data_IF_865615166918
#
_entry.id   IF_865615166918
#
_cell.length_a   1.000
_cell.length_b   1.000
_cell.length_c   1.000
_cell.angle_alpha   90.00
_cell.angle_beta   90.00
_cell.angle_gamma   90.00
#
_symmetry.space_group_name_H-M   'P 1'
#
loop_
_entity.id
_entity.type
_entity.pdbx_description
1 polymer ?
#
# COMPACT_ATOMS: atom_id res chain seq x y z
N UNK A 1 41.33 -29.35 0.89
CA UNK A 1 41.20 -28.06 1.17
C UNK A 1 40.90 -27.26 1.94
N UNK A 2 41.72 -26.03 2.39
CA UNK A 2 41.20 -24.96 3.58
C UNK A 2 39.94 -24.10 2.52
N UNK A 3 39.04 -24.15 2.73
CA UNK A 3 37.67 -23.62 2.07
C UNK A 3 37.71 -22.08 2.18
N UNK A 4 38.56 -21.20 2.25
CA UNK A 4 39.35 -19.74 1.91
C UNK A 4 39.91 -20.17 0.39
N UNK A 5 40.69 -21.16 0.17
CA UNK A 5 41.30 -21.52 -1.27
C UNK A 5 40.53 -21.84 -2.17
N UNK A 6 39.12 -22.28 -1.83
CA UNK A 6 37.92 -22.24 -3.03
C UNK A 6 37.29 -21.40 -2.94
N UNK A 7 36.92 -20.58 -2.13
CA UNK A 7 36.35 -19.39 -2.66
C UNK A 7 37.00 -17.95 -3.27
N UNK A 8 38.37 -17.92 -3.41
CA UNK A 8 39.72 -17.11 -3.89
C UNK A 8 39.43 -18.13 -5.08
N UNK A 9 39.53 -19.69 -4.99
CA UNK A 9 39.74 -19.68 -6.83
C UNK A 9 38.26 -19.92 -8.03
N UNK A 10 37.15 -20.11 -6.92
CA UNK A 10 35.78 -19.76 -7.57
C UNK A 10 35.86 -18.54 -7.91
N UNK A 11 36.20 -17.36 -7.38
CA UNK A 11 36.23 -16.09 -7.56
C UNK A 11 36.65 -15.45 -8.80
N UNK A 12 38.38 -16.04 -9.13
CA UNK A 12 38.98 -16.33 -9.92
C UNK A 12 38.69 -16.48 -11.61
N UNK A 13 38.04 -17.90 -11.21
CA UNK A 13 38.01 -18.52 -12.56
C UNK A 13 36.24 -17.85 -12.90
N UNK A 14 35.17 -17.25 -12.05
CA UNK A 14 34.21 -16.04 -12.42
C UNK A 14 34.72 -15.47 -13.92
N UNK A 15 35.81 -14.61 -13.15
CA UNK A 15 36.16 -13.56 -14.33
C UNK A 15 36.66 -13.95 -15.63
N UNK A 16 37.31 -15.64 -15.58
CA UNK A 16 37.89 -15.56 -16.55
C UNK A 16 36.55 -16.24 -17.78
N UNK A 17 35.68 -16.75 -17.37
CA UNK A 17 34.97 -17.19 -18.47
C UNK A 17 33.54 -16.39 -18.06
N UNK A 18 33.57 -15.56 -18.80
CA UNK A 18 32.67 -14.31 -19.55
C UNK A 18 31.07 -14.64 -19.83
N UNK A 19 31.21 -15.42 -20.51
CA UNK A 19 29.87 -15.79 -21.65
C UNK A 19 29.28 -16.44 -20.49
N UNK A 20 29.32 -17.33 -19.50
CA UNK A 20 28.25 -17.84 -19.23
C UNK A 20 27.61 -17.08 -17.47
N UNK A 21 28.94 -16.32 -17.15
CA UNK A 21 29.12 -15.30 -15.94
C UNK A 21 27.81 -14.44 -16.24
N UNK A 22 28.06 -13.85 -17.54
CA UNK A 22 27.06 -12.32 -18.18
C UNK A 22 25.73 -12.97 -18.07
N UNK A 23 25.48 -14.49 -18.49
CA UNK A 23 24.08 -14.81 -19.28
C UNK A 23 23.76 -15.10 -17.48
N UNK A 24 24.32 -15.77 -16.57
CA UNK A 24 23.63 -15.43 -15.19
C UNK A 24 22.90 -14.39 -14.54
N UNK A 25 24.52 -13.69 -14.46
CA UNK A 25 23.98 -12.04 -14.13
C UNK A 25 22.61 -11.26 -15.04
N UNK A 26 22.69 -11.80 -16.54
CA UNK A 26 21.40 -11.20 -16.71
C UNK A 26 20.30 -11.69 -16.70
N UNK A 27 20.07 -12.96 -16.68
CA UNK A 27 18.89 -13.86 -16.23
C UNK A 27 18.48 -13.43 -14.72
N UNK A 28 19.46 -13.07 -13.68
CA UNK A 28 18.88 -13.04 -13.05
C UNK A 28 18.49 -11.40 -12.28
N UNK A 29 19.59 -10.52 -12.99
CA UNK A 29 18.90 -8.85 -13.26
C UNK A 29 17.25 -9.17 -13.92
N UNK A 30 17.24 -9.98 -15.17
CA UNK A 30 16.02 -10.26 -15.61
C UNK A 30 14.72 -10.84 -14.98
N UNK A 31 15.38 -12.03 -13.81
CA UNK A 31 13.85 -12.41 -12.69
C UNK A 31 13.88 -11.80 -11.49
N UNK A 32 14.92 -10.90 -11.31
CA UNK A 32 14.65 -9.76 -9.98
C UNK A 32 13.82 -8.82 -10.57
N UNK A 33 14.04 -7.93 -11.61
CA UNK A 33 13.09 -7.06 -12.10
C UNK A 33 11.91 -7.63 -12.45
N UNK A 34 11.32 -8.55 -13.28
CA UNK A 34 10.29 -9.15 -13.46
C UNK A 34 9.73 -9.27 -12.16
N UNK A 35 10.42 -10.09 -11.43
CA UNK A 35 9.31 -10.09 -9.57
C UNK A 35 8.60 -8.99 -9.02
N UNK A 36 10.11 -7.67 -9.48
CA UNK A 36 10.05 -6.86 -8.64
C UNK A 36 8.76 -5.52 -9.06
N UNK A 37 8.99 -5.76 -10.28
CA UNK A 37 7.94 -4.72 -11.36
C UNK A 37 6.59 -4.81 -11.08
N UNK A 38 6.46 -6.70 -11.03
CA UNK A 38 4.88 -7.17 -11.12
C UNK A 38 4.53 -7.44 -9.31
N UNK A 39 5.07 -8.16 -8.94
CA UNK A 39 4.33 -8.98 -7.57
C UNK A 39 4.70 -7.68 -6.37
N UNK A 40 6.15 -6.57 -6.74
CA UNK A 40 6.62 -6.02 -5.83
C UNK A 40 5.48 -4.68 -5.83
N UNK A 41 4.84 -4.36 -7.03
CA UNK A 41 4.25 -2.96 -7.18
C UNK A 41 2.27 -3.43 -6.61
N UNK A 42 2.18 -4.52 -6.72
CA UNK A 42 1.35 -5.03 -5.74
C UNK A 42 1.31 -5.00 -4.27
N UNK A 43 2.19 -5.64 -3.90
CA UNK A 43 2.82 -5.52 -2.30
C UNK A 43 2.28 -3.66 -2.14
N UNK A 44 3.06 -3.17 -2.97
CA UNK A 44 3.06 -1.78 -2.77
C UNK A 44 1.66 -0.90 -2.25
N UNK A 45 1.07 -1.47 -3.52
CA UNK A 45 -0.60 -1.19 -3.64
C UNK A 45 -1.37 -1.94 -2.19
N UNK A 46 -1.33 -2.69 -1.80
CA UNK A 46 -1.64 -3.58 -0.89
C UNK A 46 -1.51 -2.86 0.67
N UNK A 47 0.01 -2.12 0.49
CA UNK A 47 0.20 -1.61 1.75
C UNK A 47 -0.06 0.03 1.74
N UNK A 48 -0.23 0.71 0.80
CA UNK A 48 -1.08 1.85 0.52
C UNK A 48 -2.53 1.89 1.03
N UNK A 49 -3.23 0.46 0.63
CA UNK A 49 -4.54 0.29 1.13
C UNK A 49 -4.58 0.15 2.88
N UNK A 50 -3.43 -1.13 2.71
CA UNK A 50 -3.30 -1.54 4.74
C UNK A 50 -3.23 -0.09 5.28
N UNK A 51 -2.75 0.48 5.09
CA UNK A 51 -2.21 2.48 5.64
C UNK A 51 -3.40 3.28 5.60
N UNK A 52 -4.39 3.30 4.35
CA UNK A 52 -5.84 3.47 4.34
C UNK A 52 -6.75 3.20 5.20
N UNK A 53 -7.03 2.15 5.74
CA UNK A 53 -7.69 1.45 6.65
C UNK A 53 -7.48 1.89 8.03
N UNK A 54 -6.10 1.94 8.31
CA UNK A 54 -5.78 2.67 9.87
C UNK A 54 -6.18 4.41 9.31
N UNK A 55 -6.30 5.13 8.65
CA UNK A 55 -6.68 6.05 8.38
C UNK A 55 -7.98 6.23 9.11
N UNK A 56 -8.56 7.62 9.94
CA UNK A 56 -9.57 7.44 10.70
C UNK A 56 -10.29 8.26 9.64
N UNK A 57 -10.41 8.51 8.49
CA UNK A 57 -10.92 8.82 7.88
C UNK A 57 -11.88 8.03 6.50
N UNK A 58 -11.16 6.83 6.53
CA UNK A 58 -11.66 5.54 6.16
C UNK A 58 -13.07 5.05 7.09
N UNK A 59 -13.04 5.25 8.37
CA UNK A 59 -14.68 5.14 9.27
C UNK A 59 -15.34 6.16 9.01
N UNK A 60 -14.93 7.34 8.35
CA UNK A 60 -16.29 8.17 7.84
C UNK A 60 -17.30 7.49 6.64
N UNK A 61 -18.36 7.69 7.35
CA UNK A 61 -19.31 7.38 6.38
C UNK A 61 -20.18 9.03 6.50
N UNK A 62 -20.82 9.96 5.56
CA UNK A 62 -21.78 10.61 5.17
C UNK A 62 -23.12 10.10 4.57
N UNK A 63 -23.87 10.27 5.05
CA UNK A 63 -25.41 9.60 4.39
C UNK A 63 -26.39 11.41 4.36
N UNK A 64 -26.51 10.97 2.86
CA UNK A 64 -26.97 12.48 2.45
C UNK A 64 -28.25 11.90 2.07
N UNK A 65 -29.44 12.77 2.25
CA UNK A 65 -30.85 13.27 1.48
C UNK A 65 -31.22 13.78 1.38
N UNK A 66 -30.99 14.02 -0.34
CA UNK A 66 -31.57 14.99 -0.99
C UNK A 66 -32.38 15.66 -0.59
N UNK A 67 -33.79 14.99 -0.53
CA UNK A 67 -35.35 15.26 -0.34
C UNK A 67 -35.52 16.23 1.09
N UNK A 68 -34.30 16.02 1.85
CA UNK A 68 -34.63 16.51 3.65
C UNK A 68 -35.54 15.70 4.28
N UNK A 69 -36.41 14.81 3.77
CA UNK A 69 -37.27 14.38 4.99
C UNK A 69 -37.10 13.28 5.36
N UNK A 70 -36.37 12.46 4.89
CA UNK A 70 -35.71 11.07 5.83
C UNK A 70 -35.10 11.32 7.11
N UNK A 71 -33.84 12.35 6.92
CA UNK A 71 -33.33 12.53 8.19
C UNK A 71 -33.48 13.40 9.11
N UNK A 72 -33.77 12.76 10.04
CA UNK A 72 -34.41 13.65 11.22
C UNK A 72 -33.68 13.32 12.61
N UNK A 73 -34.18 14.35 13.50
CA UNK A 73 -33.61 14.48 15.02
C UNK A 73 -33.35 13.01 15.58
N UNK A 74 -34.85 11.87 15.24
CA UNK A 74 -34.76 10.60 15.54
C UNK A 74 -34.16 9.47 15.78
N UNK A 75 -33.93 9.90 14.10
CA UNK A 75 -32.61 9.14 13.56
C UNK A 75 -31.32 8.73 13.95
N UNK A 76 -30.99 10.48 14.01
CA UNK A 76 -29.81 10.81 14.51
C UNK A 76 -29.22 9.99 16.27
N UNK A 77 -30.64 10.43 16.87
CA UNK A 77 -30.64 9.87 18.61
C UNK A 77 -30.48 7.95 17.82
N UNK A 78 -30.96 7.48 17.51
CA UNK A 78 -31.27 6.02 16.95
C UNK A 78 -29.87 5.83 16.37
N UNK A 79 -28.94 6.32 15.62
CA UNK A 79 -27.66 5.90 15.31
C UNK A 79 -26.46 6.39 16.07
N UNK A 80 -26.65 7.26 17.05
CA UNK A 80 -26.02 7.75 18.19
C UNK A 80 -26.03 6.66 19.11
N UNK A 81 -27.01 5.68 19.36
CA UNK A 81 -27.26 4.35 20.37
C UNK A 81 -26.58 3.56 19.68
N UNK A 82 -26.65 3.59 18.06
CA UNK A 82 -26.38 1.80 17.42
C UNK A 82 -24.73 1.68 17.81
N UNK A 83 -24.56 0.26 18.35
CA UNK A 83 -23.68 -0.43 18.18
C UNK A 83 -22.28 -0.31 16.85
N UNK A 84 -20.92 -0.30 17.45
CA UNK A 84 -20.17 0.28 15.97
C UNK A 84 -20.34 1.75 15.90
N UNK A 85 -20.97 2.54 15.90
CA UNK A 85 -20.92 4.07 15.95
C UNK A 85 -20.12 4.90 17.26
N UNK A 86 -18.59 5.45 16.98
CA UNK A 86 -18.23 6.39 17.81
C UNK A 86 -18.99 7.85 17.82
N UNK A 87 -19.43 8.06 17.02
CA UNK A 87 -19.69 9.23 17.00
C UNK A 87 -20.89 9.58 15.86
N UNK A 88 -21.90 10.09 15.86
CA UNK A 88 -23.09 10.92 15.00
C UNK A 88 -23.08 12.32 15.30
N UNK A 89 -23.00 13.50 13.76
CA UNK A 89 -23.62 14.02 14.07
C UNK A 89 -24.54 14.73 12.75
N UNK A 90 -25.44 15.40 13.15
CA UNK A 90 -26.63 16.20 12.04
C UNK A 90 -26.09 17.42 11.32
N UNK A 91 -25.94 17.30 9.98
CA UNK A 91 -25.60 18.01 9.25
C UNK A 91 -26.75 19.16 8.47
N UNK A 92 -26.63 19.84 8.75
CA UNK A 92 -27.77 20.59 7.84
C UNK A 92 -27.70 21.12 6.32
N UNK A 93 -27.92 22.33 5.91
CA UNK A 93 -27.68 22.86 4.56
C UNK A 93 -26.39 23.37 4.34
N UNK A 94 -25.98 23.42 3.41
CA UNK A 94 -24.45 23.82 3.19
C UNK A 94 -24.60 25.37 2.52
N UNK A 95 -24.17 26.43 3.44
CA UNK A 95 -24.03 27.91 2.86
C UNK A 95 -22.89 28.10 2.32
N UNK A 96 -22.65 28.85 1.41
CA UNK A 96 -21.72 29.82 0.48
C UNK A 96 -21.70 31.39 1.52
N UNK A 97 -20.77 31.36 2.37
CA UNK A 97 -20.85 32.29 3.18
C UNK A 97 -19.37 33.29 2.45
N UNK A 98 -19.53 34.41 2.83
CA UNK A 98 -18.61 35.35 1.95
C UNK A 98 -17.69 35.87 3.23
N UNK A 99 -16.39 36.04 3.40
CA UNK A 99 -15.65 36.99 4.25
C UNK A 99 -14.23 37.86 4.27
N UNK A 100 -14.24 39.30 3.51
CA UNK A 100 -13.17 39.73 3.09
C UNK A 100 -13.16 39.59 1.62
N UNK A 101 -13.97 39.22 0.74
CA UNK A 101 -14.20 39.01 -0.58
C UNK A 101 -13.75 37.50 -0.93
N UNK A 102 -13.65 36.69 -0.03
CA UNK A 102 -13.65 35.00 -0.46
C UNK A 102 -15.12 34.48 0.22
N UNK A 103 -15.01 33.46 -0.97
CA UNK A 103 -16.38 32.40 -0.63
C UNK A 103 -15.63 31.37 -0.26
N UNK A 104 -16.25 31.30 0.79
CA UNK A 104 -16.07 29.67 1.54
C UNK A 104 -17.49 29.13 2.27
N UNK A 105 -17.31 27.84 2.40
CA UNK A 105 -18.10 27.22 2.77
C UNK A 105 -18.34 26.91 4.17
N UNK A 106 -19.41 27.03 4.16
CA UNK A 106 -20.28 26.93 6.12
C UNK A 106 -21.37 25.74 6.14
N UNK A 107 -21.05 25.17 7.04
CA UNK A 107 -21.77 24.22 7.14
C UNK A 107 -22.72 23.81 8.71
N UNK A 108 -24.01 23.69 8.76
CA UNK A 108 -24.99 24.02 10.00
C UNK A 108 -24.57 22.51 10.81
N UNK A 109 -24.34 22.27 12.05
CA UNK A 109 -24.14 21.10 12.51
C UNK A 109 -24.66 20.93 14.10
N UNK A 110 -25.12 19.84 13.95
CA UNK A 110 -25.74 19.65 15.51
C UNK A 110 -24.60 19.90 16.78
N UNK A 111 -23.45 19.32 16.59
CA UNK A 111 -22.69 19.61 17.36
C UNK A 111 -20.85 19.70 16.96
N UNK A 112 -20.92 20.94 16.61
CA UNK A 112 -19.57 21.01 16.09
C UNK A 112 -18.14 20.86 16.75
N UNK A 113 -18.10 20.63 17.58
CA UNK A 113 -17.03 19.84 19.15
C UNK A 113 -17.21 18.33 18.60
N UNK A 114 -17.54 17.86 17.61
CA UNK A 114 -17.41 16.38 17.42
C UNK A 114 -16.34 15.78 16.02
N UNK A 115 -16.49 17.29 15.45
CA UNK A 115 -15.71 17.52 13.71
C UNK A 115 -14.15 18.24 14.25
N UNK A 116 -14.61 19.27 14.86
CA UNK A 116 -13.45 19.93 14.81
C UNK A 116 -13.01 20.13 16.78
N UNK A 117 -11.52 20.22 16.84
CA UNK A 117 -11.15 20.44 18.13
C UNK A 117 -10.63 22.03 18.45
N UNK A 118 -11.57 22.65 19.12
CA UNK A 118 -11.69 24.15 19.00
C UNK A 118 -9.74 24.17 20.07
N UNK A 119 -9.02 24.92 19.98
CA UNK A 119 -7.54 25.41 19.84
C UNK A 119 -7.62 27.13 20.68
N UNK A 120 -8.39 27.74 19.90
CA UNK A 120 -8.30 29.19 19.96
C UNK A 120 -10.21 29.74 20.15
N UNK A 121 -9.89 30.72 21.20
CA UNK A 121 -11.60 31.11 21.36
C UNK A 121 -12.52 30.68 22.46
N UNK A 122 -13.84 30.49 22.57
CA UNK A 122 -14.57 30.45 23.60
C UNK A 122 -15.65 29.59 22.97
N UNK A 123 -16.32 28.66 24.40
CA UNK A 123 -17.06 27.72 24.08
C UNK A 123 -18.37 28.07 22.68
N UNK A 124 -18.87 27.54 21.90
CA UNK A 124 -20.14 28.13 21.32
C UNK A 124 -21.02 27.87 21.99
N UNK A 125 -22.24 29.20 21.26
CA UNK A 125 -23.57 29.22 21.40
C UNK A 125 -24.42 28.75 19.94
N UNK A 126 -25.69 28.67 20.54
CA UNK A 126 -26.55 28.04 19.00
C UNK A 126 -26.13 29.26 18.07
N UNK A 127 -26.17 28.92 16.19
CA UNK A 127 -25.90 29.96 15.75
C UNK A 127 -24.66 30.59 16.01
N UNK A 128 -22.77 30.35 16.13
CA UNK A 128 -22.05 30.38 16.30
C UNK A 128 -21.22 29.74 15.83
N UNK A 129 -19.99 29.90 14.97
CA UNK A 129 -19.72 29.72 14.27
C UNK A 129 -17.91 29.37 14.85
N UNK A 130 -17.14 27.99 14.64
CA UNK A 130 -16.02 27.40 14.66
C UNK A 130 -15.07 27.56 13.33
N UNK A 131 -14.17 28.03 13.49
CA UNK A 131 -13.21 28.27 12.08
C UNK A 131 -12.03 27.31 12.20
N UNK A 132 -11.95 26.65 10.96
CA UNK A 132 -10.72 25.89 10.69
C UNK A 132 -9.22 25.97 10.91
N UNK A 133 -8.04 26.11 11.16
CA UNK A 133 -7.02 26.80 11.30
C UNK A 133 -6.19 27.38 10.25
N UNK A 134 -6.43 26.02 9.08
CA UNK A 134 -6.12 26.01 7.75
C UNK A 134 -6.58 27.06 6.87
N UNK A 135 -7.67 27.54 7.51
CA UNK A 135 -8.43 28.71 6.79
C UNK A 135 -8.23 29.93 6.69
N UNK A 136 -7.82 30.24 8.28
CA UNK A 136 -7.71 31.62 8.84
C UNK A 136 -6.69 32.16 8.20
N UNK A 137 -5.71 31.89 7.70
CA UNK A 137 -4.32 32.00 6.64
C UNK A 137 -4.61 32.38 4.88
N UNK A 138 -6.25 31.45 4.85
CA UNK A 138 -6.66 31.94 3.36
C UNK A 138 -7.47 33.01 3.14
N UNK A 139 -8.01 33.34 4.24
CA UNK A 139 -9.04 34.33 4.08
C UNK A 139 -8.15 35.83 4.47
N UNK A 140 -7.39 35.85 4.89
CA UNK A 140 -6.67 36.94 5.62
C UNK A 140 -6.92 37.21 7.46
N UNK A 141 -7.26 36.25 8.33
CA UNK A 141 -7.70 36.56 9.15
C UNK A 141 -6.04 35.98 10.08
N UNK A 142 -6.42 37.19 11.08
CA UNK A 142 -4.84 36.63 12.24
C UNK A 142 -5.49 35.72 13.05
N UNK A 143 -6.57 36.09 13.37
CA UNK A 143 -7.37 35.50 14.95
C UNK A 143 -8.77 34.95 14.57
N UNK A 144 -8.81 33.90 15.26
CA UNK A 144 -10.16 33.42 14.77
C UNK A 144 -11.62 33.93 15.48
N UNK A 145 -11.61 34.97 15.12
CA UNK A 145 -13.17 35.84 16.02
C UNK A 145 -13.02 37.03 14.22
N UNK A 146 -14.37 37.09 14.35
CA UNK A 146 -15.27 37.70 13.54
C UNK A 146 -16.47 37.27 12.86
N UNK A 147 -16.71 37.91 11.70
CA UNK A 147 -17.91 37.56 10.85
C UNK A 147 -17.97 36.90 9.49
N UNK A 148 -18.88 36.17 9.32
CA UNK A 148 -18.91 35.44 7.49
C UNK A 148 -20.24 36.05 7.30
N UNK A 149 -20.95 36.42 6.09
CA UNK A 149 -21.97 36.74 5.65
C UNK A 149 -22.28 35.84 4.69
N UNK A 150 -23.52 35.03 4.93
CA UNK A 150 -24.36 34.05 4.21
C UNK A 150 -25.38 34.57 2.97
N UNK A 151 -26.18 34.39 2.09
CA UNK A 151 -26.76 34.90 1.53
C UNK A 151 -27.81 36.03 1.99
N UNK A 152 -27.82 36.92 1.42
CA UNK A 152 -29.54 38.28 2.29
C UNK A 152 -28.71 38.63 3.37
N UNK A 153 -27.20 38.59 3.44
CA UNK A 153 -27.05 39.12 4.62
C UNK A 153 -26.74 38.48 6.16
N UNK A 154 -27.42 37.29 6.06
CA UNK A 154 -27.41 36.92 7.44
C UNK A 154 -26.28 36.51 7.79
N UNK A 155 -26.06 37.57 9.04
CA UNK A 155 -24.28 37.44 9.67
C UNK A 155 -23.74 36.30 10.41
N UNK A 156 -23.17 35.37 10.29
CA UNK A 156 -22.67 34.06 11.29
C UNK A 156 -21.42 34.36 12.29
N UNK A 157 -21.74 34.88 13.04
CA UNK A 157 -20.44 35.32 14.12
C UNK A 157 -19.80 34.06 14.59
N UNK A 158 -17.90 34.33 13.75
CA UNK A 158 -17.12 33.26 14.03
C UNK A 158 -16.29 33.66 15.41
N UNK A 159 -16.71 32.52 16.35
CA UNK A 159 -15.94 32.95 18.20
C UNK A 159 -15.04 32.20 18.68
N UNK A 160 -14.19 31.10 17.21
CA UNK A 160 -13.69 30.04 17.76
C UNK A 160 -12.61 29.43 16.35
N UNK A 161 -11.46 29.44 16.90
CA UNK A 161 -10.18 28.93 15.75
C UNK A 161 -10.30 27.19 16.57
N UNK A 162 -9.91 26.03 15.38
CA UNK A 162 -9.83 24.74 15.75
C UNK A 162 -9.14 24.03 14.69
N UNK A 163 -8.80 22.75 14.77
CA UNK A 163 -8.12 21.73 14.02
C UNK A 163 -9.54 20.74 13.94
N UNK A 164 -9.88 20.62 12.39
CA UNK A 164 -10.61 19.52 12.05
C UNK A 164 -10.18 17.85 12.48
N UNK A 165 -10.80 17.45 13.15
CA UNK A 165 -10.37 16.07 13.54
C UNK A 165 -9.77 15.31 12.91
N UNK A 166 -9.03 14.10 12.84
CA UNK A 166 -9.21 12.99 11.90
C UNK A 166 -9.95 12.27 11.51
N UNK A 167 -10.18 11.99 10.77
CA UNK A 167 -11.46 10.92 10.29
C UNK A 167 -12.67 12.12 9.74
N UNK A 168 -12.79 13.20 9.79
CA UNK A 168 -13.91 14.57 9.70
C UNK A 168 -13.16 15.67 8.74
N UNK A 169 -11.81 15.44 8.24
CA UNK A 169 -11.14 15.55 7.06
C UNK A 169 -12.20 16.71 5.78
N UNK A 170 -13.37 15.60 5.94
CA UNK A 170 -14.41 16.68 4.79
C UNK A 170 -15.18 17.64 5.13
N UNK A 171 -14.86 17.96 6.70
CA UNK A 171 -15.06 19.45 6.80
C UNK A 171 -14.06 20.06 7.20
N UNK A 172 -12.74 20.04 6.88
CA UNK A 172 -11.50 21.00 6.59
C UNK A 172 -11.73 22.03 5.67
N UNK A 173 -11.02 23.53 5.68
CA UNK A 173 -10.85 24.87 5.23
C UNK A 173 -12.76 24.96 5.03
N UNK A 174 -13.20 24.60 6.18
CA UNK A 174 -14.79 25.34 6.33
C UNK A 174 -15.09 26.02 7.95
N UNK A 175 -16.09 26.98 8.06
CA UNK A 175 -16.62 27.19 8.97
C UNK A 175 -17.95 26.17 9.55
N UNK A 176 -17.77 25.70 10.81
CA UNK A 176 -18.63 24.68 11.34
C UNK A 176 -19.77 25.81 12.21
N UNK A 177 -20.92 25.56 11.71
CA UNK A 177 -21.99 26.79 12.76
C UNK A 177 -22.92 25.78 14.02
N UNK A 178 -22.42 25.87 14.95
CA UNK A 178 -23.26 25.36 15.81
C UNK A 178 -24.79 25.40 15.92
N UNK A 179 -25.56 24.70 15.41
CA UNK A 179 -27.31 24.43 15.68
C UNK A 179 -27.63 23.01 16.22
N UNK A 180 -28.02 23.04 17.88
CA UNK A 180 -28.27 21.75 18.23
C UNK A 180 -29.53 21.13 18.17
N UNK A 181 -30.44 22.71 17.73
CA UNK A 181 -31.81 22.50 17.59
C UNK A 181 -32.18 21.87 16.41
N UNK A 182 -31.10 21.36 15.04
CA UNK A 182 -31.38 21.08 13.99
C UNK A 182 -32.47 19.85 13.84
N UNK A 183 -33.60 20.41 13.01
CA UNK A 183 -34.87 19.22 13.35
C UNK A 183 -34.49 18.40 12.18
N UNK A 184 -34.63 18.69 11.05
CA UNK A 184 -34.41 18.66 9.32
C UNK A 184 -33.09 18.88 9.26
N UNK A 185 -32.60 17.39 8.49
CA UNK A 185 -31.08 17.06 8.56
C UNK A 185 -30.87 16.79 6.97
N UNK A 186 -29.80 17.43 6.10
CA UNK A 186 -29.25 17.16 4.55
C UNK A 186 -28.73 16.15 4.94
N UNK A 187 -27.88 15.59 5.61
CA UNK A 187 -27.32 14.70 6.17
C UNK A 187 -26.79 14.64 7.37
N UNK A 188 -26.69 13.22 7.80
CA UNK A 188 -25.77 12.46 8.86
C UNK A 188 -24.27 12.02 8.57
N UNK A 189 -23.24 12.84 9.47
CA UNK A 189 -21.88 12.22 9.38
C UNK A 189 -21.61 11.30 10.62
N UNK A 190 -21.29 10.48 10.10
CA UNK A 190 -21.16 9.47 11.38
C UNK A 190 -19.42 8.74 11.39
N UNK A 191 -19.00 8.80 12.06
CA UNK A 191 -17.70 7.88 12.46
C UNK A 191 -17.93 6.35 13.26
N UNK A 192 -17.36 5.61 12.44
CA UNK A 192 -17.69 4.19 13.00
C UNK A 192 -16.71 3.80 14.15
N UNK A 193 -16.60 2.80 15.04
CA UNK A 193 -15.89 2.95 15.74
C UNK A 193 -14.68 1.26 15.21
N UNK A 194 -15.20 0.70 13.87
CA UNK A 194 -14.16 0.34 13.41
C UNK A 194 -14.76 -0.11 12.09
N UNK A 195 -13.53 -0.20 11.31
CA UNK A 195 -14.59 -0.02 9.43
C UNK A 195 -15.07 -0.93 9.19
N UNK A 196 -15.32 -2.32 9.89
CA UNK A 196 -15.91 -3.56 9.25
C UNK A 196 -17.30 -2.86 9.81
N UNK A 197 -17.59 -2.36 10.83
CA UNK A 197 -18.73 -1.63 11.42
C UNK A 197 -19.44 -0.95 10.28
N UNK A 198 -18.86 -0.63 9.08
CA UNK A 198 -19.48 0.55 8.37
C UNK A 198 -20.90 0.06 7.54
N UNK A 199 -20.46 -1.43 6.78
CA UNK A 199 -22.06 -2.48 6.21
C UNK A 199 -23.00 -2.27 7.34
N UNK A 200 -22.52 -2.59 8.30
CA UNK A 200 -24.02 -3.21 9.65
C UNK A 200 -24.50 -1.59 10.55
N UNK A 201 -24.15 -0.39 10.06
CA UNK A 201 -24.37 1.14 9.96
C UNK A 201 -25.01 1.34 9.07
N UNK A 202 -24.96 1.30 8.10
CA UNK A 202 -25.71 1.60 6.31
C UNK A 202 -26.92 0.65 6.87
N UNK A 203 -26.95 -0.97 6.64
CA UNK A 203 -28.12 -1.43 7.02
C UNK A 203 -29.00 -1.01 8.00
N UNK A 204 -28.20 -0.55 9.13
CA UNK A 204 -29.25 -0.14 9.93
C UNK A 204 -30.08 1.36 9.88
N UNK A 205 -29.34 1.98 8.62
CA UNK A 205 -29.79 3.59 8.54
C UNK A 205 -31.15 3.13 7.59
N UNK A 206 -31.03 1.94 6.76
CA UNK A 206 -32.10 1.38 5.89
C UNK A 206 -33.14 0.83 6.34
N UNK A 207 -32.84 0.61 7.73
CA UNK A 207 -34.14 -0.32 8.56
C UNK A 207 -34.90 0.92 9.57
N UNK A 208 -34.01 2.16 9.79
CA UNK A 208 -34.73 3.13 10.77
C UNK A 208 -35.33 4.23 9.77
N UNK A 209 -34.83 4.35 8.35
CA UNK A 209 -35.79 5.32 7.49
C UNK A 209 -36.87 4.67 6.83
N UNK A 210 -36.75 3.16 6.63
CA UNK A 210 -37.66 2.87 5.86
C UNK A 210 -38.04 3.14 4.39
N UNK A 211 -36.69 3.85 4.11
CA UNK A 211 -36.33 4.49 2.76
C UNK A 211 -36.12 3.12 1.39
N UNK A 212 -36.73 3.49 0.50
CA UNK A 212 -36.63 2.92 -0.71
C UNK A 212 -35.08 2.78 -0.92
N UNK A 213 -34.53 1.89 -2.31
CA UNK A 213 -32.95 1.96 -2.38
C UNK A 213 -33.28 3.26 -3.46
N UNK A 214 -32.21 3.73 -2.98
CA UNK A 214 -31.45 5.15 -4.14
C UNK A 214 -32.10 6.73 -3.57
N UNK A 215 -32.94 6.56 -2.38
CA UNK A 215 -33.49 7.60 -1.83
C UNK A 215 -32.47 8.78 -0.94
N UNK A 216 -31.28 7.59 -0.14
CA UNK A 216 -30.11 7.99 0.47
C UNK A 216 -28.79 7.49 -0.04
N UNK A 217 -27.73 8.90 -0.37
CA UNK A 217 -26.80 8.76 -0.99
C UNK A 217 -25.79 8.56 0.21
N UNK A 218 -24.86 7.10 -0.09
CA UNK A 218 -23.76 6.58 0.90
C UNK A 218 -22.39 7.22 0.44
N UNK A 219 -21.62 8.46 0.78
CA UNK A 219 -20.26 8.97 0.73
C UNK A 219 -19.70 8.26 1.86
N UNK A 220 -18.80 7.34 1.69
CA UNK A 220 -17.60 6.79 2.32
C UNK A 220 -16.97 6.41 1.71
N UNK A 221 -15.17 6.71 1.90
CA UNK A 221 -13.87 6.14 1.33
C UNK A 221 -13.72 4.45 1.68
N UNK A 222 -14.24 4.50 2.81
CA UNK A 222 -13.56 2.94 2.87
C UNK A 222 -14.65 1.70 2.70
N UNK A 223 -15.79 2.23 2.03
CA UNK A 223 -16.62 0.88 1.49
C UNK A 223 -15.64 0.88 0.42
N UNK A 224 -15.36 1.20 -0.44
CA UNK A 224 -14.67 1.21 -1.99
C UNK A 224 -13.73 0.25 -1.45
N UNK A 225 -12.73 0.60 -0.24
CA UNK A 225 -11.51 -0.22 -0.16
C UNK A 225 -12.09 -1.52 0.99
N UNK A 226 -12.63 -1.58 1.75
CA UNK A 226 -13.42 -2.68 2.46
C UNK A 226 -13.78 -3.95 0.85
N UNK A 227 -14.58 -3.53 -0.08
CA UNK A 227 -14.96 -4.56 -1.41
C UNK A 227 -13.63 -5.47 -1.87
N UNK A 228 -12.64 -4.25 -2.14
CA UNK A 228 -11.32 -4.66 -3.00
C UNK A 228 -10.23 -5.48 -1.72
N UNK A 229 -10.49 -5.35 -0.84
CA UNK A 229 -9.81 -6.04 0.31
C UNK A 229 -10.57 -7.35 0.17
N UNK A 230 -12.02 -7.21 0.71
CA UNK A 230 -12.37 -8.73 0.81
C UNK A 230 -13.15 -9.46 -0.42
N UNK A 231 -12.61 -8.77 -2.02
CA UNK A 231 -12.63 -10.08 -3.29
C UNK A 231 -11.88 -10.96 -3.41
N UNK A 232 -10.36 -11.27 -2.30
CA UNK A 232 -9.64 -12.28 -2.44
C UNK A 232 -8.91 -12.60 -3.89
N UNK A 233 -9.82 -12.16 -4.47
CA UNK A 233 -8.76 -12.68 -6.47
C UNK A 233 -7.79 -12.04 -6.47
N UNK A 234 -7.41 -11.02 -5.88
CA UNK A 234 -5.81 -10.04 -5.85
C UNK A 234 -4.97 -10.83 -5.82
N UNK A 235 -5.08 -11.36 -3.86
CA UNK A 235 -4.34 -11.75 -3.46
C UNK A 235 -3.56 -13.24 -4.09
N UNK A 236 -4.81 -13.57 -4.83
CA UNK A 236 -4.18 -15.11 -5.65
C UNK A 236 -3.86 -14.77 -6.96
N UNK A 237 -4.01 -14.15 -7.77
CA UNK A 237 -3.08 -13.25 -8.40
C UNK A 237 -2.61 -12.39 -8.14
N UNK A 238 -1.46 -11.69 -7.51
CA UNK A 238 -0.52 -11.50 -6.81
C UNK A 238 0.30 -12.73 -7.09
N UNK A 239 0.10 -13.84 -6.23
CA UNK A 239 0.85 -15.09 -5.63
C UNK A 239 0.70 -16.24 -7.00
N UNK A 240 0.16 -15.92 -7.99
CA UNK A 240 0.35 -16.49 -9.39
C UNK A 240 1.52 -16.31 -10.03
N UNK A 241 1.40 -15.00 -10.21
CA UNK A 241 2.50 -14.04 -11.14
C UNK A 241 3.85 -14.29 -10.17
N UNK A 242 4.07 -14.17 -8.93
CA UNK A 242 5.31 -14.60 -8.09
C UNK A 242 6.15 -15.86 -8.58
N UNK A 243 4.92 -16.74 -8.08
CA UNK A 243 5.53 -18.23 -8.73
C UNK A 243 5.76 -18.24 -10.06
N UNK A 244 5.29 -17.75 -11.12
CA UNK A 244 5.43 -18.00 -12.46
C UNK A 244 6.54 -17.46 -12.58
N UNK A 245 7.11 -16.14 -11.79
CA UNK A 245 8.19 -15.27 -12.68
C UNK A 245 9.40 -16.04 -11.74
N UNK A 246 9.33 -16.26 -10.84
CA UNK A 246 10.34 -17.09 -9.75
C UNK A 246 10.68 -18.36 -9.84
N UNK A 247 9.63 -18.91 -10.82
CA UNK A 247 9.58 -20.04 -11.58
C UNK A 247 10.38 -20.53 -12.86
N UNK A 248 10.24 -19.29 -14.07
CA UNK A 248 10.72 -19.07 -14.60
C UNK A 248 12.03 -18.37 -14.51
N UNK A 249 12.34 -17.74 -13.57
CA UNK A 249 13.46 -17.13 -13.49
C UNK A 249 14.38 -19.05 -12.95
N UNK A 250 14.00 -18.83 -11.99
CA UNK A 250 14.75 -20.32 -11.45
C UNK A 250 14.51 -21.90 -12.54
N UNK A 251 14.07 -21.92 -13.50
CA UNK A 251 14.03 -22.78 -14.87
C UNK A 251 15.36 -22.38 -15.87
N UNK A 252 15.53 -20.90 -15.99
CA UNK A 252 16.76 -20.17 -16.76
C UNK A 252 17.62 -20.16 -16.04
N UNK A 253 17.77 -20.64 -15.07
CA UNK A 253 19.14 -20.45 -14.16
C UNK A 253 19.60 -21.77 -14.12
N UNK A 254 18.63 -22.92 -14.20
CA UNK A 254 18.88 -24.17 -14.24
C UNK A 254 19.33 -24.63 -15.86
N UNK A 255 19.06 -24.19 -16.64
CA UNK A 255 19.07 -24.28 -17.96
C UNK A 255 20.78 -23.68 -18.42
N UNK A 256 21.13 -22.47 -17.77
CA UNK A 256 22.45 -21.83 -17.96
C UNK A 256 23.49 -22.52 -17.51
N UNK A 257 22.68 -23.16 -16.40
CA UNK A 257 23.58 -24.27 -14.99
C UNK A 257 23.84 -25.43 -16.03
N UNK A 258 23.20 -25.99 -16.65
CA UNK A 258 23.13 -26.77 -17.30
C UNK A 258 24.00 -26.80 -19.00
N UNK A 259 24.08 -25.98 -19.79
CA UNK A 259 24.73 -25.54 -20.75
C UNK A 259 26.24 -25.54 -20.26
N UNK A 260 26.44 -24.42 -19.01
CA UNK A 260 27.45 -24.78 -18.35
C UNK A 260 28.24 -25.88 -18.20
N UNK A 261 27.47 -26.75 -17.36
CA UNK A 261 28.32 -28.06 -17.12
C UNK A 261 28.65 -29.09 -18.21
N UNK A 262 28.18 -28.73 -18.76
CA UNK A 262 28.31 -29.38 -20.99
C UNK A 262 29.15 -28.53 -21.40
N UNK A 263 29.90 -27.61 -21.74
CA UNK A 263 30.51 -26.83 -21.95
C UNK A 263 32.02 -26.85 -21.17
N UNK A 264 32.14 -27.20 -20.00
CA UNK A 264 32.99 -27.14 -19.29
C UNK A 264 33.24 -28.46 -18.60
N UNK A 265 32.48 -29.49 -19.27
CA UNK A 265 32.35 -30.88 -19.11
C UNK A 265 34.10 -31.55 -18.83
N UNK A 266 35.17 -31.12 -19.85
CA UNK A 266 36.29 -31.23 -19.93
C UNK A 266 37.11 -31.04 -18.50
N UNK A 267 37.31 -29.76 -18.46
CA UNK A 267 37.99 -29.09 -17.52
C UNK A 267 37.31 -29.38 -16.12
N UNK A 268 36.56 -29.58 -15.44
CA UNK A 268 36.06 -30.54 -14.19
C UNK A 268 36.55 -32.14 -14.64
N UNK A 269 35.83 -32.53 -15.75
CA UNK A 269 36.84 -34.08 -15.45
C UNK A 269 38.58 -33.58 -15.30
N UNK A 270 38.92 -33.24 -16.07
CA UNK A 270 40.73 -33.03 -15.83
C UNK A 270 40.87 -32.30 -14.05
N UNK A 271 40.11 -31.92 -13.97
CA UNK A 271 40.22 -31.51 -12.21
C UNK A 271 40.39 -32.40 -11.16
N UNK A 272 38.96 -33.30 -11.66
CA UNK A 272 38.84 -34.94 -11.32
C UNK A 272 39.77 -35.58 -10.66
N UNK A 273 40.58 -36.02 -12.32
CA UNK A 273 41.82 -36.31 -12.74
C UNK A 273 43.23 -36.09 -12.04
N UNK A 274 43.10 -34.64 -11.07
CA UNK A 274 44.08 -34.04 -10.71
C UNK A 274 44.18 -34.37 -8.98
N UNK A 275 42.92 -35.27 -8.84
CA UNK A 275 42.29 -35.56 -7.37
C UNK A 275 41.63 -34.70 -6.33
N UNK A 276 40.86 -33.81 -6.93
CA UNK A 276 40.00 -32.50 -6.38
C UNK A 276 38.54 -33.56 -6.02
N UNK A 277 38.72 -33.55 -4.51
CA UNK A 277 37.34 -34.39 -4.29
C UNK A 277 35.53 -34.45 -5.06
N UNK A 278 34.85 -34.63 -4.88
CA UNK A 278 33.54 -34.63 -5.31
C UNK A 278 32.68 -33.08 -5.29
N UNK A 279 32.93 -33.57 -3.58
CA UNK A 279 32.63 -32.34 -2.65
C UNK A 279 33.05 -31.27 -2.89
N UNK A 280 34.83 -31.16 -3.30
CA UNK A 280 34.83 -29.83 -3.40
C UNK A 280 34.77 -29.26 -4.86
N UNK A 281 34.85 -30.14 -5.85
CA UNK A 281 34.19 -29.66 -7.03
C UNK A 281 33.21 -29.47 -7.19
N UNK A 282 32.28 -29.96 -6.45
CA UNK A 282 30.69 -29.21 -6.50
C UNK A 282 30.41 -27.67 -5.75
N UNK A 283 31.01 -28.10 -4.80
CA UNK A 283 30.91 -26.63 -3.85
C UNK A 283 31.69 -25.57 -4.85
N UNK A 284 32.87 -25.43 -5.42
CA UNK A 284 33.46 -24.64 -6.35
C UNK A 284 32.82 -24.03 -7.30
N UNK A 285 31.97 -24.93 -7.58
CA UNK A 285 31.11 -24.75 -9.18
C UNK A 285 29.80 -24.26 -8.55
N UNK A 286 29.35 -24.45 -7.89
CA UNK A 286 28.36 -23.75 -6.78
C UNK A 286 28.41 -22.35 -6.71
N UNK A 287 30.00 -21.90 -5.87
CA UNK A 287 30.40 -20.63 -5.49
C UNK A 287 30.61 -19.93 -6.46
N UNK A 288 30.86 -20.56 -7.70
CA UNK A 288 31.24 -19.95 -8.79
C UNK A 288 29.68 -19.37 -9.90
N UNK A 289 28.65 -20.56 -9.71
CA UNK A 289 27.49 -19.88 -10.81
C UNK A 289 27.03 -19.03 -9.27
N UNK A 290 26.84 -19.30 -8.09
CA UNK A 290 26.10 -18.30 -7.00
C UNK A 290 26.38 -17.00 -6.89
N UNK A 291 28.15 -16.40 -7.26
CA UNK A 291 28.61 -14.85 -7.16
C UNK A 291 27.44 -14.06 -8.60
N UNK A 292 27.91 -14.76 -9.80
CA UNK A 292 27.29 -13.47 -10.38
C UNK A 292 25.33 -13.16 -10.40
N UNK A 293 25.01 -14.43 -9.85
CA UNK A 293 23.38 -14.86 -9.64
C UNK A 293 23.27 -13.99 -8.66
N UNK A 294 23.97 -13.95 -7.44
CA UNK A 294 23.87 -12.72 -6.18
C UNK A 294 24.18 -11.43 -6.89
N UNK A 295 24.71 -11.10 -7.60
CA UNK A 295 25.28 -9.56 -8.08
C UNK A 295 24.15 -8.99 -9.11
N UNK A 296 24.09 -10.23 -9.98
CA UNK A 296 22.64 -9.88 -10.83
C UNK A 296 21.70 -9.39 -10.21
N UNK A 297 21.17 -10.37 -9.21
CA UNK A 297 19.73 -10.36 -8.15
C UNK A 297 19.31 -8.97 -7.52
N UNK A 298 20.79 -8.53 -6.57
CA UNK A 298 20.96 -7.68 -6.21
C UNK A 298 21.13 -6.19 -6.85
N UNK A 299 21.63 -6.00 -8.21
CA UNK A 299 21.71 -4.97 -9.38
C UNK A 299 20.36 -4.72 -9.84
N UNK A 300 19.62 -6.02 -10.14
CA UNK A 300 18.13 -6.11 -10.61
C UNK A 300 17.03 -5.55 -9.09
N UNK A 301 17.34 -5.31 -8.55
CA UNK A 301 16.58 -4.92 -7.00
C UNK A 301 16.98 -3.74 -6.95
N UNK A 302 18.38 -3.22 -7.34
CA UNK A 302 18.50 -1.33 -7.28
C UNK A 302 17.94 -0.54 -8.42
N UNK A 303 18.21 -1.32 -9.67
CA UNK A 303 17.28 -1.32 -10.55
C UNK A 303 15.74 -0.97 -10.39
N UNK A 304 15.26 -2.07 -10.44
CA UNK A 304 13.75 -1.90 -9.77
C UNK A 304 13.24 -0.74 -8.83
N UNK A 305 14.05 -0.93 -7.66
CA UNK A 305 13.89 0.37 -6.81
C UNK A 305 13.62 1.58 -7.42
N UNK A 306 14.76 1.62 -8.45
CA UNK A 306 15.26 3.10 -8.71
C UNK A 306 13.67 3.40 -10.00
N UNK A 307 13.36 2.66 -10.69
CA UNK A 307 12.20 2.68 -11.40
C UNK A 307 10.93 2.45 -10.36
N UNK A 308 10.74 2.00 -9.62
CA UNK A 308 9.59 1.89 -8.67
C UNK A 308 9.13 3.95 -8.16
N UNK A 309 10.20 4.18 -7.58
CA UNK A 309 10.79 5.76 -7.36
C UNK A 309 9.94 6.77 -8.20
N UNK A 310 10.86 6.46 -9.56
CA UNK A 310 10.25 7.28 -10.50
C UNK A 310 9.13 7.45 -11.24
N UNK A 311 8.62 6.50 -11.39
CA UNK A 311 7.26 5.65 -12.69
C UNK A 311 6.16 5.45 -11.79
N UNK A 312 6.72 4.53 -10.76
CA UNK A 312 5.73 3.92 -10.27
C UNK A 312 5.09 4.39 -8.39
N UNK A 313 5.00 3.23 -7.36
CA UNK A 313 5.22 2.97 -6.20
C UNK A 313 6.38 2.40 -5.72
N UNK A 314 6.52 3.00 -4.15
CA UNK A 314 7.74 2.64 -3.95
C UNK A 314 7.44 0.93 -3.41
N UNK A 315 8.51 0.21 -3.60
CA UNK A 315 8.45 -1.17 -3.25
C UNK A 315 8.81 -1.42 -1.38
N UNK A 316 8.39 -2.27 -0.66
CA UNK A 316 9.07 -2.48 0.27
C UNK A 316 9.76 -3.18 0.83
N UNK A 317 10.99 -2.48 1.04
CA UNK A 317 12.27 -3.17 1.48
C UNK A 317 12.12 -4.49 2.04
N UNK A 318 11.27 -5.02 2.66
CA UNK A 318 11.48 -6.40 3.31
C UNK A 318 11.21 -7.25 2.27
N UNK A 319 9.92 -6.88 1.50
CA UNK A 319 9.57 -7.60 -0.09
C UNK A 319 10.85 -7.81 -0.72
N UNK A 320 11.38 -6.66 -0.92
CA UNK A 320 12.71 -6.58 -1.80
C UNK A 320 13.89 -7.73 -1.75
N UNK A 321 14.32 -7.62 -0.19
CA UNK A 321 14.95 -8.49 0.41
C UNK A 321 14.58 -9.96 0.19
N UNK A 322 13.53 -10.19 0.67
CA UNK A 322 12.85 -11.84 0.46
C UNK A 322 12.66 -12.12 -0.98
N UNK A 323 12.82 -11.76 -2.08
CA UNK A 323 12.58 -12.07 -3.76
C UNK A 323 13.96 -12.05 -3.41
N UNK A 324 15.03 -11.50 -3.83
CA UNK A 324 16.27 -11.69 -4.05
C UNK A 324 16.66 -12.77 -3.12
N UNK A 325 16.33 -13.11 -1.89
CA UNK A 325 16.98 -14.48 -1.01
C UNK A 325 16.01 -15.50 -1.70
N UNK A 326 14.65 -15.51 -2.08
CA UNK A 326 14.25 -16.72 -2.73
C UNK A 326 14.89 -16.93 -4.04
N UNK A 327 15.41 -15.95 -4.82
CA UNK A 327 16.02 -16.17 -5.89
C UNK A 327 16.62 -16.63 -6.22
N UNK A 328 17.85 -16.23 -5.46
CA UNK A 328 19.50 -16.81 -5.02
C UNK A 328 19.06 -18.03 -4.36
N UNK A 329 18.52 -18.47 -3.38
CA UNK A 329 18.42 -20.36 -2.96
C UNK A 329 17.56 -20.98 -3.67
N UNK A 330 16.55 -20.14 -4.71
CA UNK A 330 15.88 -21.42 -5.46
C UNK A 330 17.08 -21.61 -7.10
N UNK A 331 17.64 -20.64 -7.04
CA UNK A 331 18.82 -20.60 -8.32
C UNK A 331 19.81 -21.26 -7.97
N UNK A 332 20.25 -21.32 -6.32
CA UNK A 332 21.38 -22.39 -6.16
C UNK A 332 20.84 -23.55 -6.38
N UNK A 333 19.54 -23.98 -6.04
CA UNK A 333 18.91 -25.47 -5.65
C UNK A 333 19.02 -26.43 -6.94
N UNK A 334 18.36 -25.06 -8.14
CA UNK A 334 18.30 -25.62 -9.49
C UNK A 334 19.62 -25.83 -9.96
N UNK A 335 20.94 -25.29 -9.73
CA UNK A 335 22.19 -25.29 -10.57
C UNK A 335 22.46 -26.97 -9.60
N UNK A 336 22.44 -27.37 -8.68
CA UNK A 336 23.08 -28.50 -7.79
C UNK A 336 22.58 -29.77 -8.83
N UNK A 337 21.43 -29.73 -9.11
CA UNK A 337 20.70 -31.27 -10.05
C UNK A 337 22.34 -31.13 -11.14
N UNK A 338 22.13 -30.26 -12.54
CA UNK A 338 23.28 -30.28 -13.39
C UNK A 338 24.85 -30.88 -12.65
N UNK A 339 25.23 -30.36 -11.87
CA UNK A 339 26.34 -29.75 -11.20
C UNK A 339 26.23 -31.52 -10.66
N UNK A 340 25.14 -31.98 -9.73
CA UNK A 340 25.52 -33.29 -9.19
C UNK A 340 25.70 -34.55 -10.44
N UNK A 341 25.11 -34.42 -11.46
CA UNK A 341 25.14 -35.26 -12.57
C UNK A 341 26.71 -35.25 -13.61
N UNK A 342 27.19 -34.19 -13.47
CA UNK A 342 28.52 -33.87 -13.77
C UNK A 342 29.21 -34.67 -12.99
N UNK A 343 29.53 -34.33 -11.76
CA UNK A 343 30.57 -34.79 -10.63
C UNK A 343 30.51 -35.86 -9.88
N UNK A 344 29.22 -36.77 -10.26
CA UNK A 344 28.83 -38.38 -10.56
C UNK A 344 29.22 -39.17 -11.79
N UNK A 345 29.79 -38.42 -13.03
CA UNK A 345 30.34 -38.83 -13.86
C UNK A 345 31.76 -39.77 -13.85
N UNK A 346 31.80 -40.63 -14.72
CA UNK A 346 33.10 -41.45 -14.71
C UNK A 346 34.18 -40.21 -15.42
N UNK A 347 35.24 -39.78 -14.47
CA UNK A 347 36.17 -38.89 -15.40
C UNK A 347 37.04 -39.77 -17.03
N UNK A 348 37.28 -41.26 -16.64
CA UNK A 348 37.96 -41.88 -18.12
C UNK A 348 36.56 -41.82 -19.22
N UNK A 349 35.55 -42.05 -19.14
CA UNK A 349 34.51 -41.87 -20.05
C UNK A 349 34.46 -40.60 -20.80
N UNK A 350 34.69 -39.33 -19.68
CA UNK A 350 34.39 -38.26 -20.56
C UNK A 350 35.71 -37.48 -21.20
N UNK A 351 36.52 -38.27 -20.77
CA UNK A 351 37.93 -38.20 -21.79
C UNK A 351 38.23 -38.40 -23.02
N UNK A 352 37.56 -40.16 -23.30
CA UNK A 352 37.37 -41.15 -23.90
C UNK A 352 36.79 -40.66 -24.95
N UNK A 353 35.58 -40.11 -25.04
CA UNK A 353 34.65 -39.66 -25.82
C UNK A 353 34.98 -38.30 -26.84
N UNK A 354 36.24 -37.78 -26.60
CA UNK A 354 36.90 -36.34 -27.14
C UNK A 354 37.66 -36.84 -28.46
#
# INVERSE_FOLDING_TARGET
>A
MKGLHIVREAWRDTWRQIIPTLLLFVVSIGATLGALLTAGQQVAQQQILHNQLKDPAARFVMIRDPSGELLNRQILTLLQNTSGVESAIGVGEVLEVESLGAKITAWAMTDSAVAIETTRGRALTAGEGVIDESLLSKIGWDVPSGAVYAAAQREIAVVAGGKTRPGFSFFADAVLVHQPQLENMRAIAIMAERLVDVPTIQAAIHTYTDAAPGKLTFESSGLSIVDRVTSGDFARYTRSILFTVVGLGTFLTAVVSLAYVLLYRRTLGRRRALGITRIDLAALTLIRMAAPNLIGAVSGAIVADVVARIWLSPIPLPFTVAVVLILVITSGFAALVPIAWAVNRDPVAILRTA
#
